data_IF_818519512158
#
_entry.id   IF_818519512158
#
_cell.length_a   1.000
_cell.length_b   1.000
_cell.length_c   1.000
_cell.angle_alpha   90.00
_cell.angle_beta   90.00
_cell.angle_gamma   90.00
#
_symmetry.space_group_name_H-M   'P 1'
#
loop_
_entity.id
_entity.type
_entity.pdbx_description
1 polymer ?
#
# COMPACT_ATOMS: atom_id res chain seq x y z
N UNK A 1 1.94 22.70 -41.47
CA UNK A 1 1.81 23.90 -40.86
C UNK A 1 0.61 24.53 -40.96
N UNK A 2 -0.65 24.42 -40.26
CA UNK A 2 -1.67 24.83 -40.07
C UNK A 2 -2.27 24.95 -39.12
N UNK A 3 -2.42 26.10 -38.18
CA UNK A 3 -3.10 26.58 -36.76
C UNK A 3 -4.62 26.85 -37.35
N UNK A 4 -5.69 26.13 -36.95
CA UNK A 4 -7.24 26.30 -37.51
C UNK A 4 -7.32 27.28 -36.51
N UNK A 5 -7.57 28.31 -36.63
CA UNK A 5 -7.79 29.60 -35.69
C UNK A 5 -9.01 29.69 -36.44
N UNK A 6 -10.68 29.74 -35.36
CA UNK A 6 -11.63 29.63 -35.76
C UNK A 6 -11.96 30.70 -34.47
N UNK A 7 -11.39 32.14 -34.84
CA UNK A 7 -11.36 33.39 -33.98
C UNK A 7 -13.17 33.90 -34.42
N UNK A 8 -13.79 34.32 -33.22
CA UNK A 8 -14.87 34.66 -32.43
C UNK A 8 -14.76 35.37 -31.04
N UNK A 9 -14.24 36.60 -30.58
CA UNK A 9 -14.15 37.33 -29.75
C UNK A 9 -15.01 37.06 -28.62
N UNK A 10 -14.96 36.23 -27.50
CA UNK A 10 -15.22 36.16 -26.25
C UNK A 10 -15.53 34.77 -25.48
N UNK A 11 -15.43 34.03 -26.23
CA UNK A 11 -15.29 32.40 -25.62
C UNK A 11 -13.93 32.07 -25.00
N UNK A 12 -13.89 31.35 -23.90
CA UNK A 12 -13.29 30.52 -23.18
C UNK A 12 -12.83 29.68 -24.34
N UNK A 13 -12.13 29.58 -25.06
CA UNK A 13 -11.62 28.06 -25.97
C UNK A 13 -10.39 27.74 -25.91
N UNK A 14 -10.79 26.19 -25.95
CA UNK A 14 -9.59 25.25 -25.89
C UNK A 14 -8.67 25.49 -27.24
N UNK A 15 -7.48 25.46 -27.09
CA UNK A 15 -6.55 25.73 -27.85
C UNK A 15 -6.04 24.21 -28.06
N UNK A 16 -6.46 23.85 -29.62
CA UNK A 16 -6.03 21.99 -30.05
C UNK A 16 -4.29 22.16 -31.02
N UNK A 17 -3.35 21.49 -30.76
CA UNK A 17 -2.46 21.72 -31.71
C UNK A 17 -2.22 20.15 -31.76
N UNK A 18 -2.60 19.59 -33.19
CA UNK A 18 -2.12 18.62 -33.80
C UNK A 18 -1.04 18.51 -34.64
N UNK A 19 0.05 17.52 -34.32
CA UNK A 19 0.85 16.93 -35.45
C UNK A 19 0.55 15.69 -35.39
N UNK A 20 1.01 15.01 -36.91
CA UNK A 20 1.08 13.49 -37.13
C UNK A 20 1.20 12.66 -36.55
N UNK A 21 1.90 13.12 -35.28
CA UNK A 21 2.37 12.24 -34.25
C UNK A 21 1.45 12.31 -32.69
N UNK A 22 1.62 13.33 -32.26
CA UNK A 22 1.06 14.24 -31.23
C UNK A 22 -0.08 14.89 -31.10
N UNK A 23 -1.24 14.57 -30.60
CA UNK A 23 -2.60 15.46 -30.09
C UNK A 23 -2.13 16.27 -28.72
N UNK A 24 -1.96 17.34 -28.91
CA UNK A 24 -1.73 18.38 -27.44
C UNK A 24 -3.14 19.18 -27.87
N UNK A 25 -3.45 19.42 -26.15
CA UNK A 25 -4.93 20.70 -25.87
C UNK A 25 -4.62 21.41 -24.58
N UNK A 26 -4.98 22.50 -24.97
CA UNK A 26 -4.83 23.17 -23.90
C UNK A 26 -6.85 23.43 -23.28
N UNK A 27 -6.23 23.38 -22.67
CA UNK A 27 -8.18 23.70 -21.93
C UNK A 27 -8.35 24.94 -21.63
N UNK A 28 -9.28 25.52 -21.68
CA UNK A 28 -9.94 26.74 -21.27
C UNK A 28 -10.10 26.50 -19.49
N UNK A 29 -10.38 27.59 -19.02
CA UNK A 29 -10.21 27.82 -17.32
C UNK A 29 -12.20 27.65 -16.91
N UNK A 30 -12.68 26.98 -17.36
CA UNK A 30 -14.24 26.20 -17.25
C UNK A 30 -14.01 25.34 -18.01
N UNK A 31 -15.42 24.47 -17.34
CA UNK A 31 -15.69 23.24 -17.62
C UNK A 31 -15.24 22.45 -18.98
N UNK A 32 -14.46 21.44 -19.07
CA UNK A 32 -14.07 20.98 -20.21
C UNK A 32 -14.68 19.62 -20.51
N UNK A 33 -14.59 18.38 -21.39
CA UNK A 33 -14.66 17.26 -22.07
C UNK A 33 -13.90 17.00 -22.26
N UNK A 34 -12.72 15.90 -21.90
CA UNK A 34 -11.91 15.83 -22.73
C UNK A 34 -12.39 14.29 -23.14
N UNK A 35 -11.92 14.13 -24.15
CA UNK A 35 -12.72 12.60 -24.93
C UNK A 35 -11.73 12.84 -26.25
N UNK A 36 -11.06 11.52 -26.27
CA UNK A 36 -10.32 10.84 -27.70
C UNK A 36 -8.86 11.05 -27.08
N UNK A 37 -7.88 10.26 -28.24
CA UNK A 37 -5.95 10.37 -28.18
C UNK A 37 -5.32 11.56 -27.86
N UNK A 38 -4.90 12.02 -26.66
CA UNK A 38 -4.11 12.97 -25.85
C UNK A 38 -3.32 12.06 -25.70
N UNK A 39 -2.17 12.73 -26.41
CA UNK A 39 -1.23 12.52 -25.96
C UNK A 39 -0.17 13.54 -24.75
N UNK A 40 -1.18 14.68 -25.01
CA UNK A 40 -0.67 15.87 -23.99
C UNK A 40 -2.05 16.33 -24.06
N UNK A 41 -2.62 16.85 -22.01
CA UNK A 41 -3.77 17.89 -22.02
C UNK A 41 -3.28 18.87 -21.17
N UNK A 42 -3.29 20.26 -21.05
CA UNK A 42 -2.70 20.78 -20.53
C UNK A 42 -4.14 21.58 -19.96
N UNK A 43 -4.70 21.25 -18.86
CA UNK A 43 -6.16 22.34 -18.73
C UNK A 43 -5.37 23.15 -17.47
N UNK A 44 -6.27 24.61 -17.70
CA UNK A 44 -5.81 25.91 -17.03
C UNK A 44 -7.22 26.09 -15.91
N UNK A 45 -7.65 25.03 -15.42
CA UNK A 45 -8.92 24.56 -14.17
C UNK A 45 -10.14 24.66 -14.41
N UNK A 46 -11.03 24.45 -14.00
CA UNK A 46 -12.42 24.14 -13.63
C UNK A 46 -13.43 22.63 -13.74
N UNK A 47 -14.09 22.63 -13.51
CA UNK A 47 -14.79 21.16 -13.05
C UNK A 47 -15.11 20.58 -14.47
N UNK A 48 -14.07 19.63 -14.54
CA UNK A 48 -13.85 19.08 -15.87
C UNK A 48 -14.00 17.33 -16.01
N UNK A 49 -14.15 16.96 -17.15
CA UNK A 49 -14.27 15.50 -17.04
C UNK A 49 -13.22 14.93 -18.68
N UNK A 50 -12.66 14.00 -17.79
CA UNK A 50 -11.88 13.09 -18.23
C UNK A 50 -12.03 11.69 -18.73
N UNK A 51 -12.80 11.42 -20.10
CA UNK A 51 -13.42 10.33 -20.16
C UNK A 51 -12.12 9.71 -21.20
N UNK A 52 -11.03 8.87 -20.39
CA UNK A 52 -9.90 8.33 -20.90
C UNK A 52 -10.37 6.74 -21.64
N UNK A 53 -9.66 6.49 -22.26
CA UNK A 53 -9.44 4.91 -23.30
C UNK A 53 -8.09 4.56 -23.09
N UNK A 54 -8.32 3.29 -23.46
CA UNK A 54 -6.85 2.56 -23.70
C UNK A 54 -6.36 2.71 -25.00
N UNK A 55 -4.55 3.23 -25.32
CA UNK A 55 -4.29 3.82 -26.65
C UNK A 55 -3.10 2.91 -27.11
N UNK A 56 -3.69 2.47 -27.84
CA UNK A 56 -2.71 1.03 -28.69
C UNK A 56 -1.69 1.75 -29.21
N UNK A 57 -1.90 2.58 -30.05
CA UNK A 57 -0.88 3.37 -30.79
C UNK A 57 -0.34 4.23 -30.21
N UNK A 58 -0.30 4.37 -28.63
CA UNK A 58 0.72 5.40 -28.44
C UNK A 58 0.97 5.07 -26.63
N UNK A 59 2.08 5.05 -26.49
CA UNK A 59 2.61 4.59 -25.59
C UNK A 59 2.66 5.47 -24.26
N UNK A 60 2.41 6.87 -24.59
CA UNK A 60 3.02 7.98 -23.90
C UNK A 60 1.58 9.36 -24.06
N UNK A 61 1.12 9.31 -22.72
CA UNK A 61 0.24 10.53 -22.32
C UNK A 61 0.92 11.17 -20.98
N UNK A 62 0.71 12.59 -20.87
CA UNK A 62 0.73 13.50 -20.30
C UNK A 62 -0.91 14.44 -19.71
N UNK A 63 -1.14 14.63 -18.76
CA UNK A 63 -2.33 15.40 -18.21
C UNK A 63 -2.12 16.07 -17.20
N UNK A 64 -2.35 17.46 -17.38
CA UNK A 64 -1.83 18.48 -16.42
C UNK A 64 -2.95 19.36 -16.17
N UNK A 65 -3.58 18.96 -15.33
CA UNK A 65 -4.34 20.05 -14.50
C UNK A 65 -4.03 20.93 -13.35
N UNK A 66 -4.60 22.44 -13.54
CA UNK A 66 -4.75 23.07 -12.54
C UNK A 66 -5.33 23.37 -11.72
N UNK A 67 -6.87 22.57 -11.68
CA UNK A 67 -7.68 22.64 -10.31
C UNK A 67 -8.75 22.69 -11.13
N UNK A 68 -9.64 22.36 -10.13
CA UNK A 68 -11.50 22.59 -10.31
C UNK A 68 -11.67 20.94 -9.52
N UNK A 69 -13.48 20.62 -9.10
CA UNK A 69 -13.37 19.55 -9.07
C UNK A 69 -13.82 18.54 -9.87
N UNK A 70 -12.66 17.94 -10.30
CA UNK A 70 -12.24 17.10 -11.47
C UNK A 70 -12.79 15.66 -11.57
N UNK A 71 -13.14 14.72 -13.05
CA UNK A 71 -13.57 13.37 -13.07
C UNK A 71 -12.84 12.55 -13.68
N UNK A 72 -11.59 11.94 -13.50
CA UNK A 72 -11.01 11.23 -14.43
C UNK A 72 -11.45 9.91 -14.35
N UNK A 73 -12.06 9.28 -15.51
CA UNK A 73 -12.65 8.00 -15.53
C UNK A 73 -12.54 7.67 -16.87
N UNK A 74 -12.33 6.10 -16.59
CA UNK A 74 -12.41 5.07 -17.84
C UNK A 74 -13.59 3.94 -17.89
N UNK A 75 -13.86 3.42 -18.96
CA UNK A 75 -14.67 1.95 -18.78
C UNK A 75 -13.58 0.74 -19.37
N UNK A 76 -12.57 0.94 -19.80
CA UNK A 76 -11.51 -0.22 -20.23
C UNK A 76 -10.60 0.15 -19.20
N UNK A 77 -9.66 -1.28 -19.45
CA UNK A 77 -8.48 -1.21 -18.50
C UNK A 77 -7.39 -0.74 -19.48
N UNK A 78 -5.98 -0.49 -18.75
CA UNK A 78 -4.57 0.01 -19.44
C UNK A 78 -4.75 1.52 -20.04
N UNK A 79 -5.87 2.23 -18.86
CA UNK A 79 -6.19 3.79 -19.58
C UNK A 79 -5.42 4.61 -18.50
N UNK A 80 -6.65 4.85 -17.21
CA UNK A 80 -6.21 5.88 -16.40
C UNK A 80 -5.22 6.02 -16.03
N UNK A 81 -3.68 7.14 -16.43
CA UNK A 81 -2.55 7.11 -15.66
C UNK A 81 -1.55 5.63 -15.67
N UNK A 82 -1.97 5.04 -16.56
CA UNK A 82 -1.53 3.46 -16.84
C UNK A 82 -0.12 3.60 -17.64
N UNK A 83 1.42 3.34 -17.39
CA UNK A 83 2.94 2.84 -18.12
C UNK A 83 2.47 1.29 -18.55
N UNK A 84 2.05 1.10 -19.41
CA UNK A 84 1.85 0.30 -20.48
C UNK A 84 2.84 0.27 -21.85
N UNK A 85 4.09 -0.80 -21.80
CA UNK A 85 4.64 -0.23 -22.27
C UNK A 85 5.50 1.14 -23.27
N UNK A 86 5.05 1.76 -21.87
CA UNK A 86 5.29 3.12 -22.06
C UNK A 86 5.25 4.01 -20.84
N UNK A 87 5.02 5.27 -20.78
CA UNK A 87 4.39 6.28 -19.55
C UNK A 87 3.25 7.25 -19.45
N UNK A 88 2.69 7.00 -18.78
CA UNK A 88 1.59 7.72 -18.17
C UNK A 88 1.41 8.59 -17.31
N UNK A 89 1.51 9.97 -17.50
CA UNK A 89 1.66 11.00 -16.07
C UNK A 89 0.40 11.72 -15.97
N UNK A 90 -0.63 11.45 -15.37
CA UNK A 90 -1.18 11.97 -14.46
C UNK A 90 -0.70 13.20 -13.32
N UNK A 91 -1.00 14.85 -13.54
CA UNK A 91 -0.89 15.81 -12.26
C UNK A 91 -2.24 16.56 -12.70
N UNK A 92 -2.46 16.18 -11.55
CA UNK A 92 -3.87 17.61 -10.50
C UNK A 92 -2.83 18.09 -9.39
N UNK A 93 -3.45 19.81 -9.58
CA UNK A 93 -3.08 20.83 -9.04
C UNK A 93 -3.72 21.01 -7.53
N UNK A 94 -5.29 20.30 -7.71
CA UNK A 94 -6.10 21.40 -6.60
C UNK A 94 -7.74 20.57 -6.89
N UNK A 95 -8.44 20.39 -5.57
CA UNK A 95 -9.77 20.08 -5.88
C UNK A 95 -10.40 18.97 -5.07
N UNK A 96 -11.59 18.70 -5.00
CA UNK A 96 -12.41 17.49 -4.77
C UNK A 96 -12.44 16.88 -5.83
N UNK A 97 -11.39 15.81 -6.19
CA UNK A 97 -11.85 14.53 -7.18
C UNK A 97 -11.69 13.46 -7.20
N UNK A 98 -12.33 12.62 -8.64
CA UNK A 98 -12.69 11.74 -8.42
C UNK A 98 -11.56 10.43 -9.63
N UNK A 99 -10.62 9.91 -9.04
CA UNK A 99 -10.10 9.26 -10.23
C UNK A 99 -10.59 7.73 -9.93
N UNK A 100 -11.32 7.46 -11.14
CA UNK A 100 -12.25 6.01 -11.61
C UNK A 100 -11.34 5.09 -12.55
N UNK A 101 -10.51 4.25 -12.13
CA UNK A 101 -10.41 3.04 -13.25
C UNK A 101 -10.99 1.49 -12.93
N UNK A 102 -10.60 0.99 -14.22
CA UNK A 102 -10.69 -0.82 -13.74
C UNK A 102 -9.55 -1.30 -13.29
N UNK A 103 -8.89 -2.15 -14.22
CA UNK A 103 -8.07 -3.15 -14.25
C UNK A 103 -6.73 -2.14 -15.06
N UNK A 104 -5.28 -2.27 -14.28
CA UNK A 104 -4.45 -1.46 -14.47
C UNK A 104 -4.31 -0.06 -15.06
N UNK A 105 -4.71 0.46 -13.98
CA UNK A 105 -5.47 1.81 -13.67
C UNK A 105 -5.03 2.95 -12.82
N UNK A 106 -4.91 3.97 -12.36
CA UNK A 106 -4.44 5.44 -11.41
C UNK A 106 -3.08 4.81 -10.67
N UNK A 107 -2.36 5.33 -11.98
CA UNK A 107 -0.96 5.63 -11.68
C UNK A 107 0.10 3.74 -11.73
N UNK A 108 -0.55 3.05 -12.63
CA UNK A 108 0.08 1.85 -12.50
C UNK A 108 0.88 1.70 -13.62
N UNK A 109 2.37 1.12 -13.61
CA UNK A 109 3.07 0.63 -14.16
C UNK A 109 3.24 -0.69 -14.77
N UNK A 110 3.25 -1.29 -15.97
CA UNK A 110 3.10 -2.42 -16.53
C UNK A 110 4.15 -2.88 -17.44
N UNK A 111 5.32 -2.94 -17.61
CA UNK A 111 6.27 -2.97 -18.40
C UNK A 111 6.58 -1.16 -19.52
N UNK A 112 5.93 -0.60 -17.85
CA UNK A 112 5.95 0.57 -18.30
C UNK A 112 6.22 1.46 -17.08
N UNK A 113 6.35 2.77 -16.78
CA UNK A 113 5.62 3.77 -15.56
C UNK A 113 4.63 4.67 -15.54
N UNK A 114 3.80 4.19 -14.83
CA UNK A 114 2.43 5.45 -14.28
C UNK A 114 2.68 6.24 -13.35
N UNK A 115 2.33 7.34 -13.62
CA UNK A 115 2.19 8.32 -12.28
C UNK A 115 1.22 8.93 -12.36
N UNK A 116 0.55 8.84 -11.62
CA UNK A 116 -0.77 9.77 -10.56
C UNK A 116 -0.13 10.31 -9.27
N UNK A 117 -0.24 12.00 -9.86
CA UNK A 117 0.09 13.11 -9.11
C UNK A 117 -1.24 13.72 -8.60
N UNK A 118 -1.90 13.85 -7.10
CA UNK A 118 -2.64 15.05 -7.30
C UNK A 118 -1.86 15.99 -5.94
N UNK A 119 -2.25 16.85 -6.00
CA UNK A 119 -1.55 17.83 -4.85
C UNK A 119 -2.23 18.71 -3.81
N UNK A 120 -3.96 18.22 -3.65
CA UNK A 120 -4.29 18.87 -2.81
C UNK A 120 -5.65 18.43 -3.04
N UNK A 121 -6.33 18.51 -1.98
CA UNK A 121 -7.98 17.86 -2.49
C UNK A 121 -8.59 17.54 -1.55
N UNK A 122 -10.04 16.78 -0.92
CA UNK A 122 -10.26 15.53 -0.77
C UNK A 122 -11.05 14.68 -1.54
N UNK A 123 -10.07 13.19 -2.19
CA UNK A 123 -9.47 12.88 -3.40
C UNK A 123 -10.49 11.16 -3.33
N UNK A 124 -11.32 10.68 -3.97
CA UNK A 124 -11.71 9.60 -4.47
C UNK A 124 -11.07 8.36 -5.53
N UNK A 125 -10.02 7.48 -4.77
CA UNK A 125 -9.42 6.80 -5.93
C UNK A 125 -10.43 5.65 -5.68
N UNK A 126 -10.46 5.13 -7.25
CA UNK A 126 -11.17 3.53 -7.18
C UNK A 126 -10.50 2.85 -8.46
N UNK A 127 -10.25 1.44 -8.47
CA UNK A 127 -9.96 1.16 -9.25
C UNK A 127 -10.26 -0.78 -8.92
N UNK A 128 -9.75 -1.52 -9.89
CA UNK A 128 -10.51 -2.99 -9.89
C UNK A 128 -8.78 -4.04 -9.36
N UNK A 129 -8.31 -4.23 -10.16
CA UNK A 129 -6.76 -4.88 -10.10
C UNK A 129 -5.73 -3.94 -10.67
N UNK A 130 -4.53 -4.50 -10.21
CA UNK A 130 -3.57 -4.10 -10.91
C UNK A 130 -3.50 -2.22 -10.71
N UNK A 131 -3.78 -1.76 -9.56
CA UNK A 131 -4.29 -0.01 -9.93
C UNK A 131 -3.75 0.58 -8.71
N UNK A 132 -3.66 1.88 -8.70
CA UNK A 132 -3.54 2.78 -7.04
C UNK A 132 -1.74 2.79 -6.82
N UNK A 133 -1.18 3.39 -8.30
CA UNK A 133 0.71 3.20 -7.49
C UNK A 133 0.66 1.35 -8.05
N UNK A 134 0.60 0.22 -8.57
CA UNK A 134 0.76 -0.86 -8.70
C UNK A 134 2.18 -0.95 -9.60
N UNK A 135 3.08 -1.93 -9.49
CA UNK A 135 4.09 -1.92 -10.35
C UNK A 135 4.61 -3.58 -10.54
N UNK A 136 4.73 -3.70 -12.45
CA UNK A 136 5.10 -5.32 -12.71
C UNK A 136 5.77 -4.86 -13.70
N UNK A 137 7.11 -5.61 -13.91
CA UNK A 137 8.02 -5.39 -14.94
C UNK A 137 8.51 -3.55 -15.31
N UNK A 138 8.02 -2.60 -14.29
CA UNK A 138 8.00 -1.47 -14.21
C UNK A 138 7.52 -0.65 -13.14
N UNK A 139 6.78 0.43 -13.29
CA UNK A 139 7.23 1.93 -11.84
C UNK A 139 5.75 2.08 -12.15
N UNK A 140 4.91 1.82 -11.02
CA UNK A 140 3.84 2.64 -10.22
C UNK A 140 3.67 3.68 -9.44
N UNK A 141 3.53 4.89 -9.23
CA UNK A 141 3.48 5.97 -8.66
C UNK A 141 2.18 6.35 -8.43
N UNK A 142 1.34 6.47 -7.40
CA UNK A 142 0.22 7.21 -6.67
C UNK A 142 0.93 7.97 -5.38
N UNK A 143 0.55 9.31 -5.66
CA UNK A 143 1.06 10.16 -4.99
C UNK A 143 -0.04 10.87 -4.73
N UNK A 144 -0.10 11.14 -3.11
CA UNK A 144 -1.30 12.56 -3.04
C UNK A 144 -0.30 13.25 -2.33
N UNK A 145 -0.68 14.67 -1.69
CA UNK A 145 -0.08 15.40 -1.33
C UNK A 145 -0.81 15.80 0.03
N UNK A 146 -2.18 15.58 0.15
CA UNK A 146 -3.03 15.93 1.21
C UNK A 146 -4.34 16.02 0.68
N UNK A 147 -5.15 15.34 1.65
CA UNK A 147 -6.70 15.41 1.71
C UNK A 147 -7.50 14.52 2.95
N UNK A 148 -8.50 14.01 3.05
CA UNK A 148 -9.33 13.23 3.81
C UNK A 148 -9.64 12.39 2.61
N UNK A 149 -8.92 11.01 2.10
CA UNK A 149 -9.02 10.89 1.15
C UNK A 149 -9.55 9.30 1.20
N UNK A 150 -9.82 8.95 0.00
CA UNK A 150 -10.47 7.53 0.01
C UNK A 150 -10.11 6.38 -1.24
N UNK A 151 -9.07 5.44 -0.81
CA UNK A 151 -8.22 4.49 -1.77
C UNK A 151 -9.26 3.18 -1.71
N UNK A 152 -10.01 3.11 -2.90
CA UNK A 152 -11.01 1.30 -2.63
C UNK A 152 -10.46 0.89 -3.92
N UNK A 153 -10.46 -0.38 -3.84
CA UNK A 153 -9.56 -1.28 -4.85
C UNK A 153 -10.20 -2.76 -4.69
N UNK A 154 -10.36 -3.34 -5.32
CA UNK A 154 -10.70 -4.83 -4.95
C UNK A 154 -9.02 -6.20 -4.63
N UNK A 155 -8.38 -5.75 -5.59
CA UNK A 155 -6.78 -6.40 -5.28
C UNK A 155 -5.57 -5.82 -5.99
N UNK A 156 -4.14 -6.12 -5.58
CA UNK A 156 -2.92 -5.97 -6.20
C UNK A 156 -2.56 -4.53 -6.35
N UNK A 157 -3.08 -3.66 -5.55
CA UNK A 157 -3.07 -2.23 -5.42
C UNK A 157 -2.86 -1.36 -4.31
N UNK A 158 -2.41 -0.21 -3.89
CA UNK A 158 -2.07 0.34 -3.03
C UNK A 158 -0.51 -0.02 -2.60
N UNK A 159 0.19 0.38 -4.04
CA UNK A 159 1.69 0.81 -4.08
C UNK A 159 1.83 -1.21 -4.20
N UNK A 160 1.48 -1.60 -4.82
CA UNK A 160 1.70 -3.08 -5.18
C UNK A 160 3.13 -3.66 -5.73
N UNK A 161 3.76 -4.23 -5.24
CA UNK A 161 5.25 -4.89 -6.05
C UNK A 161 5.02 -5.98 -6.62
N UNK A 162 4.81 -6.52 -8.49
CA UNK A 162 4.74 -7.46 -8.75
C UNK A 162 6.13 -7.94 -8.98
N UNK A 163 6.48 -8.97 -9.90
CA UNK A 163 7.69 -9.77 -10.70
C UNK A 163 8.45 -8.11 -11.15
N UNK A 164 9.36 -7.86 -10.68
CA UNK A 164 10.56 -6.82 -11.28
C UNK A 164 9.81 -5.36 -11.15
N UNK A 165 9.04 -5.57 -10.09
CA UNK A 165 8.25 -4.12 -10.44
C UNK A 165 8.79 -3.14 -9.34
N UNK A 166 8.66 -2.02 -9.16
CA UNK A 166 8.02 -1.00 -7.84
C UNK A 166 6.30 -0.43 -7.96
N UNK A 167 6.17 -0.91 -6.84
CA UNK A 167 4.94 0.08 -6.77
C UNK A 167 4.98 0.71 -5.23
N UNK A 168 4.29 2.02 -5.54
CA UNK A 168 4.10 2.91 -4.92
C UNK A 168 2.89 3.59 -4.50
N UNK A 169 2.44 3.62 -3.40
CA UNK A 169 1.41 4.65 -2.86
C UNK A 169 1.99 5.80 -1.75
N UNK A 170 1.97 7.16 -2.05
CA UNK A 170 2.71 7.77 -1.51
C UNK A 170 1.57 8.78 -0.90
N UNK A 171 1.08 8.92 0.25
CA UNK A 171 0.42 9.52 0.99
C UNK A 171 0.97 10.58 2.20
N UNK A 172 0.69 12.15 2.18
CA UNK A 172 1.82 12.78 2.56
C UNK A 172 0.85 13.61 4.11
N UNK A 173 -0.92 13.88 3.90
CA UNK A 173 -1.46 14.11 5.23
C UNK A 173 -3.23 14.02 4.78
N UNK A 174 -3.91 13.59 5.83
CA UNK A 174 -5.01 13.64 5.97
C UNK A 174 -5.93 12.44 6.99
N UNK A 175 -6.77 12.23 7.03
CA UNK A 175 -7.80 11.39 7.64
C UNK A 175 -7.87 9.95 6.63
N UNK A 176 -7.40 9.00 6.09
CA UNK A 176 -7.64 8.48 4.89
C UNK A 176 -8.24 7.03 5.44
N UNK A 177 -8.42 6.58 4.27
CA UNK A 177 -9.52 5.34 4.63
C UNK A 177 -8.92 4.21 3.41
N UNK A 178 -7.95 3.31 3.59
CA UNK A 178 -7.41 2.84 2.42
C UNK A 178 -7.88 1.08 2.42
N UNK A 179 -8.70 1.03 1.54
CA UNK A 179 -9.88 -0.22 1.51
C UNK A 179 -9.31 -1.09 -0.03
N UNK A 180 -8.67 -2.34 0.46
CA UNK A 180 -8.81 -3.38 -0.48
C UNK A 180 -9.65 -4.67 -0.32
N UNK A 181 -10.22 -5.17 -1.07
CA UNK A 181 -10.73 -6.74 -0.91
C UNK A 181 -11.96 -6.72 -1.35
N UNK A 182 -13.33 -7.96 -0.48
CA UNK A 182 -14.50 -8.00 -1.13
C UNK A 182 -15.00 -8.45 -2.34
N UNK A 183 -14.38 -8.47 -3.43
CA UNK A 183 -14.69 -9.02 -4.54
C UNK A 183 -14.25 -10.40 -4.94
N UNK A 184 -12.80 -10.46 -5.07
CA UNK A 184 -12.23 -11.68 -5.78
C UNK A 184 -11.99 -12.65 -4.63
N UNK A 185 -11.96 -14.01 -4.35
CA UNK A 185 -12.29 -15.01 -3.23
C UNK A 185 -11.08 -15.35 -3.36
N UNK A 186 -10.44 -15.69 -2.30
CA UNK A 186 -9.60 -16.36 -2.18
C UNK A 186 -9.96 -18.33 -2.27
N UNK A 187 -9.41 -19.04 -3.06
CA UNK A 187 -10.26 -20.41 -3.53
C UNK A 187 -9.22 -21.49 -2.82
N UNK A 188 -8.27 -21.20 -2.10
CA UNK A 188 -7.35 -22.24 -1.21
C UNK A 188 -7.46 -23.09 -0.45
N UNK A 189 -8.87 -22.18 0.22
CA UNK A 189 -9.33 -22.66 1.49
C UNK A 189 -8.87 -22.25 2.57
N UNK A 190 -7.35 -21.46 2.54
CA UNK A 190 -6.62 -21.72 3.66
C UNK A 190 -6.99 -20.68 5.25
N UNK A 191 -8.11 -20.32 5.08
CA UNK A 191 -8.58 -19.32 6.05
C UNK A 191 -9.65 -20.68 6.77
N UNK A 192 -10.12 -21.76 5.97
CA UNK A 192 -11.19 -22.58 6.32
C UNK A 192 -12.62 -21.94 6.46
N UNK A 193 -12.38 -20.49 5.58
CA UNK A 193 -13.71 -19.86 5.11
C UNK A 193 -13.99 -18.88 4.22
N UNK A 194 -14.87 -18.16 3.86
CA UNK A 194 -14.90 -17.52 2.61
C UNK A 194 -13.98 -16.36 2.94
N UNK A 195 -12.80 -16.20 2.23
CA UNK A 195 -12.09 -14.54 2.27
C UNK A 195 -12.07 -14.85 0.92
N UNK A 196 -11.79 -13.04 0.86
CA UNK A 196 -11.06 -12.36 -0.25
C UNK A 196 -8.92 -12.23 -0.69
N UNK A 197 -8.76 -12.18 -1.34
CA UNK A 197 -7.67 -11.66 -2.06
C UNK A 197 -7.16 -10.49 -1.74
N UNK A 198 -6.69 -9.65 -1.46
CA UNK A 198 -6.37 -8.13 -1.25
C UNK A 198 -5.02 -7.95 -2.04
N UNK A 199 -4.11 -8.34 -1.76
CA UNK A 199 -2.48 -8.17 -2.11
C UNK A 199 -2.03 -6.80 -2.34
N UNK A 200 -2.54 -5.89 -1.50
CA UNK A 200 -2.59 -4.61 -1.79
C UNK A 200 -1.85 -3.61 -0.27
N UNK A 201 -1.74 -2.34 -0.41
CA UNK A 201 -1.04 -1.97 1.10
C UNK A 201 0.45 -2.13 1.38
N UNK A 202 1.08 -1.66 0.26
CA UNK A 202 2.47 -2.35 0.41
C UNK A 202 2.98 -3.47 0.06
N UNK A 203 1.89 -4.62 -0.51
CA UNK A 203 2.16 -5.77 -0.84
C UNK A 203 2.80 -6.10 -1.78
N UNK A 204 3.99 -7.06 -1.45
CA UNK A 204 4.77 -7.93 -3.22
C UNK A 204 4.93 -9.21 -3.56
N UNK A 205 4.32 -9.58 -4.52
CA UNK A 205 4.53 -11.25 -5.05
C UNK A 205 5.63 -11.18 -6.15
N UNK A 206 5.83 -12.69 -6.07
CA UNK A 206 6.76 -13.13 -7.46
C UNK A 206 5.79 -13.69 -7.57
N UNK A 207 6.21 -14.60 -8.81
CA UNK A 207 5.13 -16.10 -9.39
C UNK A 207 5.87 -17.37 -9.16
N UNK A 208 5.74 -17.56 -8.34
CA UNK A 208 6.15 -19.21 -8.11
C UNK A 208 5.88 -20.58 -9.53
N UNK A 209 7.08 -20.80 -9.37
CA UNK A 209 8.15 -21.40 -8.57
C UNK A 209 9.34 -20.27 -9.34
N UNK A 210 8.73 -19.67 -10.37
CA UNK A 210 9.95 -19.11 -11.68
C UNK A 210 10.39 -18.07 -11.54
N UNK A 211 9.79 -16.78 -10.53
CA UNK A 211 9.83 -15.45 -11.21
C UNK A 211 10.01 -14.88 -9.66
N UNK A 212 11.28 -14.17 -9.35
CA UNK A 212 11.42 -13.11 -8.50
C UNK A 212 10.42 -12.10 -8.04
N UNK A 213 10.18 -11.74 -6.62
CA UNK A 213 8.91 -10.29 -6.61
C UNK A 213 9.88 -9.18 -6.80
N UNK A 214 8.77 -8.27 -6.50
CA UNK A 214 9.25 -6.81 -6.86
C UNK A 214 9.41 -6.53 -5.47
N UNK A 215 8.99 -5.03 -5.71
CA UNK A 215 8.98 -4.17 -4.22
C UNK A 215 7.49 -3.36 -4.26
N UNK A 216 7.27 -3.85 -2.56
CA UNK A 216 5.57 -2.70 -3.07
C UNK A 216 6.14 -1.72 -1.71
N UNK A 217 5.29 -0.84 -2.00
CA UNK A 217 5.55 0.76 -0.80
C UNK A 217 4.00 1.36 -0.78
N UNK A 218 3.32 1.45 0.45
CA UNK A 218 2.33 2.60 1.14
C UNK A 218 3.24 3.28 1.97
N UNK A 219 3.41 4.61 1.69
CA UNK A 219 3.78 5.53 2.57
C UNK A 219 2.85 6.46 2.75
N UNK A 220 2.41 6.44 4.30
CA UNK A 220 1.37 7.82 5.11
C UNK A 220 2.51 8.45 5.74
N UNK A 221 1.89 9.78 5.96
CA UNK A 221 2.88 10.81 6.86
C UNK A 221 2.12 11.51 7.90
N UNK A 222 0.87 11.59 7.86
CA UNK A 222 0.45 12.23 8.93
C UNK A 222 -1.20 12.39 9.05
N UNK A 223 -2.12 11.86 9.70
CA UNK A 223 -3.46 11.84 9.97
C UNK A 223 -3.74 10.81 10.47
N UNK A 224 -5.34 10.82 11.25
CA UNK A 224 -5.97 9.61 11.63
C UNK A 224 -6.73 8.08 10.57
N UNK A 225 -5.92 6.99 10.53
CA UNK A 225 -6.07 6.18 8.71
C UNK A 225 -6.49 5.16 9.29
N UNK A 226 -7.30 4.46 8.55
CA UNK A 226 -7.30 3.14 8.53
C UNK A 226 -7.45 2.09 7.35
N UNK A 227 -6.60 1.41 7.19
CA UNK A 227 -6.59 0.34 6.65
C UNK A 227 -6.93 -1.26 6.85
N UNK A 228 -7.28 -1.49 5.94
CA UNK A 228 -8.40 -2.39 6.06
C UNK A 228 -8.43 -3.46 4.80
N UNK A 229 -7.57 -4.59 4.78
CA UNK A 229 -7.54 -5.83 4.05
C UNK A 229 -8.33 -7.16 4.43
N UNK A 230 -8.54 -7.69 3.61
CA UNK A 230 -8.89 -9.61 4.24
C UNK A 230 -7.78 -10.37 4.38
N UNK A 231 -7.02 -10.35 3.44
CA UNK A 231 -6.01 -11.15 3.06
C UNK A 231 -4.61 -10.73 2.60
N UNK A 232 -3.62 -10.48 2.29
CA UNK A 232 -2.15 -10.32 2.09
C UNK A 232 -1.81 -8.92 1.58
N UNK A 233 -1.95 -8.29 2.93
CA UNK A 233 -1.57 -6.73 2.93
C UNK A 233 -0.65 -5.99 3.94
N UNK A 234 -0.80 -4.81 3.76
CA UNK A 234 -0.23 -3.86 5.04
C UNK A 234 1.24 -4.43 5.16
N UNK A 235 1.93 -3.98 4.16
CA UNK A 235 3.52 -4.38 4.15
C UNK A 235 3.92 -6.08 4.32
N UNK A 236 2.56 -6.88 4.12
CA UNK A 236 2.85 -8.27 3.99
C UNK A 236 4.02 -8.50 2.63
N UNK A 237 4.70 -10.07 2.22
CA UNK A 237 4.65 -10.28 1.37
C UNK A 237 5.06 -11.82 0.84
N UNK A 238 5.12 -11.80 -0.36
CA UNK A 238 5.58 -13.55 -0.80
C UNK A 238 6.33 -13.75 -1.98
N UNK A 239 6.95 -14.88 -1.62
CA UNK A 239 8.16 -15.06 -2.77
C UNK A 239 8.52 -14.20 -4.01
N UNK A 240 9.92 -13.90 -2.98
CA UNK A 240 10.87 -13.44 -3.09
C UNK A 240 10.50 -11.64 -3.56
N UNK A 241 9.25 -11.42 -2.89
CA UNK A 241 9.01 -10.00 -3.02
C UNK A 241 9.59 -9.18 -1.90
N UNK A 242 9.65 -8.35 -1.74
CA UNK A 242 9.80 -6.82 -0.35
C UNK A 242 8.41 -6.40 -0.67
N UNK A 243 8.20 -6.41 0.69
CA UNK A 243 6.46 -5.56 0.96
C UNK A 243 6.50 -4.47 2.09
N UNK A 244 6.33 -2.93 2.12
CA UNK A 244 6.29 -2.31 3.16
C UNK A 244 5.33 -1.56 3.38
N UNK A 245 4.64 -1.58 4.59
CA UNK A 245 3.68 -0.11 4.68
C UNK A 245 4.62 0.70 5.58
N UNK A 246 4.75 1.96 5.55
CA UNK A 246 5.64 3.02 6.95
C UNK A 246 3.92 3.96 7.18
N UNK A 247 3.44 3.77 8.05
CA UNK A 247 3.08 5.03 8.80
C UNK A 247 4.04 5.93 10.33
N UNK A 248 3.74 7.35 9.51
CA UNK A 248 4.52 8.20 10.06
C UNK A 248 3.98 8.72 11.63
N UNK A 249 2.57 8.52 11.47
CA UNK A 249 1.91 9.52 12.64
C UNK A 249 0.90 9.78 12.13
N UNK A 250 -0.20 9.04 13.51
CA UNK A 250 -1.60 8.91 13.67
C UNK A 250 -2.11 8.61 14.85
N UNK A 251 -3.78 7.97 14.71
CA UNK A 251 -3.97 6.85 15.84
C UNK A 251 -4.62 5.87 14.88
N UNK A 252 -4.51 4.99 13.87
CA UNK A 252 -4.63 4.33 13.10
C UNK A 252 -4.96 2.52 13.34
N UNK A 253 -5.65 2.18 12.45
CA UNK A 253 -6.27 0.94 12.24
C UNK A 253 -5.97 0.18 11.17
N UNK A 254 -4.84 -1.11 11.68
CA UNK A 254 -5.33 -1.76 10.99
C UNK A 254 -5.38 -3.06 11.07
N UNK A 255 -6.43 -3.28 10.04
CA UNK A 255 -7.79 -4.23 10.33
C UNK A 255 -7.16 -5.56 8.88
N UNK A 256 -6.82 -6.41 9.34
CA UNK A 256 -6.54 -7.97 8.14
C UNK A 256 -7.26 -8.93 9.20
N UNK A 257 -7.65 -9.86 8.19
CA UNK A 257 -7.66 -11.52 8.74
C UNK A 257 -6.80 -12.25 8.53
N UNK A 258 -5.27 -12.26 7.29
CA UNK A 258 -4.62 -13.37 7.44
C UNK A 258 -3.74 -12.67 6.49
N UNK A 259 -2.33 -12.69 6.67
CA UNK A 259 -1.06 -12.61 5.58
C UNK A 259 -0.91 -11.29 5.83
N UNK A 260 -0.83 -10.18 6.52
CA UNK A 260 -1.09 -8.86 7.09
C UNK A 260 0.26 -8.75 7.79
N UNK A 261 0.05 -7.26 8.30
CA UNK A 261 1.01 -5.97 9.45
C UNK A 261 2.42 -7.06 9.40
N UNK A 262 3.48 -6.75 8.21
CA UNK A 262 4.12 -7.10 7.64
C UNK A 262 4.67 -8.53 7.89
N UNK A 263 4.09 -9.43 7.18
CA UNK A 263 4.31 -10.63 7.35
C UNK A 263 5.21 -11.35 6.34
N UNK A 264 6.14 -11.73 6.06
CA UNK A 264 6.89 -12.22 5.02
C UNK A 264 6.79 -13.41 4.78
N UNK A 265 6.64 -14.21 3.73
CA UNK A 265 6.58 -15.64 3.38
C UNK A 265 7.22 -16.15 1.63
N UNK A 266 7.86 -17.21 2.50
CA UNK A 266 8.42 -18.14 1.38
C UNK A 266 9.95 -17.34 0.27
N UNK A 267 10.63 -16.72 1.27
CA UNK A 267 11.66 -16.38 0.98
C UNK A 267 11.43 -15.02 0.75
N UNK A 268 10.75 -14.07 1.29
CA UNK A 268 10.34 -12.88 0.38
C UNK A 268 10.47 -12.02 2.32
N UNK A 269 10.63 -10.81 2.17
CA UNK A 269 10.53 -9.67 3.06
C UNK A 269 9.43 -8.72 3.20
N UNK A 270 7.96 -8.67 4.91
CA UNK A 270 7.52 -7.99 4.90
C UNK A 270 7.82 -7.03 6.05
N UNK A 271 7.41 -5.74 6.17
CA UNK A 271 7.65 -4.58 7.19
C UNK A 271 6.66 -4.14 7.25
N UNK A 272 6.17 -3.83 8.40
CA UNK A 272 4.85 -2.91 8.89
C UNK A 272 5.77 -1.82 9.94
N UNK A 273 5.87 -0.98 9.66
CA UNK A 273 6.34 0.67 10.38
C UNK A 273 5.33 1.37 11.02
N UNK A 274 4.87 1.40 12.40
CA UNK A 274 4.44 2.81 12.68
C UNK A 274 5.14 3.56 13.30
N UNK A 275 5.28 4.98 13.52
CA UNK A 275 6.60 5.73 13.67
C UNK A 275 5.57 6.10 14.99
N UNK A 276 4.13 6.88 15.28
CA UNK A 276 4.03 7.34 16.62
C UNK A 276 2.40 7.21 16.40
N UNK A 277 1.95 6.52 17.22
CA UNK A 277 0.26 6.79 17.40
C UNK A 277 -0.80 6.59 18.53
N UNK A 278 -1.73 6.11 18.87
CA UNK A 278 -2.27 5.20 19.65
C UNK A 278 -3.23 4.21 18.96
N UNK A 279 -2.43 3.07 18.19
CA UNK A 279 -2.82 2.80 17.40
C UNK A 279 -3.48 0.89 17.71
N UNK A 280 -4.47 -0.10 16.80
CA UNK A 280 -5.06 -0.65 16.70
C UNK A 280 -4.46 -1.69 15.33
N UNK A 281 -3.93 -2.33 15.93
CA UNK A 281 -3.84 -3.67 15.12
C UNK A 281 -4.78 -4.49 15.29
N UNK A 282 -5.58 -5.38 14.10
CA UNK A 282 -6.06 -6.77 14.58
C UNK A 282 -5.93 -7.50 13.21
N UNK A 283 -5.84 -8.57 13.58
CA UNK A 283 -5.87 -9.84 12.63
C UNK A 283 -6.22 -11.37 13.19
N UNK A 284 -6.33 -12.08 12.31
CA UNK A 284 -6.52 -13.58 12.94
C UNK A 284 -5.37 -14.01 12.97
N UNK A 285 -4.09 -14.15 11.83
CA UNK A 285 -2.84 -14.59 11.62
C UNK A 285 -2.19 -15.00 10.88
N UNK A 286 -1.20 -15.28 10.83
CA UNK A 286 0.24 -15.08 9.69
C UNK A 286 0.46 -13.85 9.30
N UNK A 287 0.79 -13.01 10.66
CA UNK A 287 0.72 -11.39 10.80
C UNK A 287 1.24 -10.71 11.65
N UNK A 288 1.32 -9.35 11.91
CA UNK A 288 1.80 -8.77 13.01
C UNK A 288 3.72 -9.37 13.68
N UNK A 289 4.68 -9.08 12.00
CA UNK A 289 5.64 -9.26 11.99
C UNK A 289 5.91 -10.75 12.27
N UNK A 290 5.27 -12.10 11.24
CA UNK A 290 4.96 -13.24 11.03
C UNK A 290 6.10 -13.52 9.89
N UNK A 291 7.15 -14.71 10.43
CA UNK A 291 8.16 -15.02 9.43
C UNK A 291 7.71 -16.35 8.87
N UNK A 292 7.29 -16.67 7.68
CA UNK A 292 7.10 -17.70 7.44
C UNK A 292 7.86 -18.47 5.95
N UNK A 293 8.11 -19.77 6.09
CA UNK A 293 8.68 -20.72 5.32
C UNK A 293 10.08 -19.59 4.19
N UNK A 294 10.93 -19.82 5.24
CA UNK A 294 12.42 -18.71 5.19
C UNK A 294 11.94 -17.30 4.85
N UNK A 295 10.99 -16.97 4.97
CA UNK A 295 10.58 -15.57 4.84
C UNK A 295 10.40 -15.02 5.96
N UNK A 296 10.88 -13.22 5.99
CA UNK A 296 11.29 -12.46 6.99
C UNK A 296 9.84 -11.73 7.45
N UNK A 297 9.24 -11.27 8.19
CA UNK A 297 8.49 -10.71 8.66
C UNK A 297 8.88 -9.70 9.87
N UNK A 298 8.27 -8.65 9.77
CA UNK A 298 8.86 -7.59 10.77
C UNK A 298 7.54 -6.61 10.87
N UNK A 299 7.42 -6.16 12.26
CA UNK A 299 6.25 -4.83 12.65
C UNK A 299 7.07 -4.35 13.80
N UNK A 300 7.71 -3.12 13.55
CA UNK A 300 8.11 -1.78 14.21
C UNK A 300 6.89 -0.71 14.87
N UNK A 301 6.80 -0.73 15.99
CA UNK A 301 5.63 0.69 16.24
C UNK A 301 6.71 1.11 17.00
N UNK A 302 6.83 2.95 17.07
CA UNK A 302 7.90 3.02 17.64
C UNK A 302 7.75 3.78 19.10
N UNK A 303 6.57 4.51 18.94
CA UNK A 303 5.64 5.04 20.01
C UNK A 303 3.83 4.99 20.23
N UNK A 304 3.93 4.78 21.38
CA UNK A 304 2.23 4.89 21.31
C UNK A 304 1.11 4.50 22.52
N UNK A 305 0.19 4.20 22.39
CA UNK A 305 0.12 3.33 23.50
C UNK A 305 -1.45 2.43 22.86
N UNK A 306 -0.70 1.27 22.35
CA UNK A 306 -1.47 0.47 21.17
C UNK A 306 -2.04 -1.05 21.61
N UNK A 307 -2.92 -1.23 20.47
CA UNK A 307 -3.43 -2.45 21.14
C UNK A 307 -3.32 -3.72 19.96
N UNK A 308 -2.60 -4.68 20.20
CA UNK A 308 -2.44 -5.74 19.28
C UNK A 308 -3.31 -6.90 19.66
N UNK A 309 -4.06 -7.12 18.65
CA UNK A 309 -4.94 -8.50 18.67
C UNK A 309 -5.06 -9.33 17.92
N UNK A 310 -4.09 -10.55 17.89
CA UNK A 310 -4.26 -11.72 16.97
C UNK A 310 -4.91 -13.00 17.55
N UNK A 311 -5.20 -13.88 16.78
CA UNK A 311 -5.79 -15.16 16.96
C UNK A 311 -4.28 -16.06 17.21
N UNK A 312 -3.12 -16.34 15.66
CA UNK A 312 -2.42 -17.40 15.79
C UNK A 312 -1.41 -16.84 14.66
N UNK A 313 -0.39 -17.58 15.36
CA UNK A 313 0.59 -16.99 14.13
C UNK A 313 1.32 -15.54 14.16
N UNK A 314 1.32 -14.76 15.27
CA UNK A 314 1.51 -13.53 15.14
C UNK A 314 2.23 -12.76 16.46
N UNK A 315 2.33 -11.66 16.40
CA UNK A 315 3.15 -11.01 17.29
C UNK A 315 4.32 -12.12 17.39
N UNK A 316 5.48 -11.59 16.50
CA UNK A 316 6.94 -12.36 16.10
C UNK A 316 6.61 -13.53 15.98
N UNK A 317 5.83 -14.47 15.30
CA UNK A 317 6.17 -15.96 14.86
C UNK A 317 6.95 -16.46 13.86
N UNK A 318 7.81 -17.04 14.45
CA UNK A 318 9.01 -17.76 13.19
C UNK A 318 8.36 -19.12 12.87
N UNK A 319 7.82 -19.56 11.36
CA UNK A 319 7.07 -20.98 11.13
C UNK A 319 8.12 -20.78 9.93
N UNK A 320 8.32 -22.70 9.67
CA UNK A 320 8.97 -22.99 8.56
C UNK A 320 10.78 -22.68 8.15
N UNK A 321 11.37 -22.32 9.56
CA UNK A 321 12.50 -21.54 9.34
C UNK A 321 12.47 -19.85 9.05
N UNK A 322 11.48 -19.31 9.16
CA UNK A 322 11.10 -18.06 8.77
C UNK A 322 11.83 -17.17 10.11
N UNK A 323 11.53 -16.10 10.04
CA UNK A 323 11.92 -15.11 10.98
C UNK A 323 10.88 -13.97 11.16
N UNK A 324 10.70 -14.19 12.42
CA UNK A 324 10.13 -13.08 12.90
C UNK A 324 9.88 -12.40 14.09
N UNK A 325 9.45 -10.66 13.76
CA UNK A 325 9.51 -9.73 14.98
C UNK A 325 8.75 -9.01 14.80
N UNK A 326 8.57 -8.63 15.81
CA UNK A 326 7.44 -7.44 17.05
C UNK A 326 8.45 -6.02 17.57
N UNK A 327 8.77 -5.24 17.19
CA UNK A 327 9.67 -4.33 18.28
C UNK A 327 8.57 -2.75 18.45
N UNK A 328 8.00 -3.57 19.72
CA UNK A 328 7.03 -1.76 20.40
C UNK A 328 8.42 -1.12 20.94
N UNK A 329 8.06 0.17 20.85
CA UNK A 329 9.25 1.33 21.17
C UNK A 329 8.95 2.05 22.45
N UNK A 330 7.95 2.68 22.50
CA UNK A 330 7.15 3.26 23.91
C UNK A 330 5.43 3.00 23.83
N UNK A 331 5.34 2.85 25.13
CA UNK A 331 3.68 2.97 25.08
C UNK A 331 3.07 2.68 26.79
N UNK A 332 1.56 2.66 26.46
CA UNK A 332 0.99 1.52 27.36
C UNK A 332 0.20 0.38 26.51
N UNK A 333 0.45 -0.67 26.45
CA UNK A 333 0.59 -1.53 25.11
C UNK A 333 -0.38 -2.70 25.67
N UNK A 334 -1.07 -3.20 25.11
CA UNK A 334 -2.02 -4.37 25.05
C UNK A 334 -2.27 -5.42 23.89
N UNK A 335 -1.37 -6.68 24.25
CA UNK A 335 -1.28 -7.52 24.07
C UNK A 335 -2.22 -9.03 23.52
N UNK A 336 -3.12 -9.38 22.67
CA UNK A 336 -3.99 -10.01 23.14
C UNK A 336 -4.33 -11.51 22.17
N UNK A 337 -3.88 -12.46 22.76
CA UNK A 337 -3.57 -13.72 21.60
C UNK A 337 -4.32 -14.67 22.12
N UNK A 338 -5.12 -15.56 21.11
CA UNK A 338 -5.83 -16.54 21.53
C UNK A 338 -5.18 -18.16 21.39
N UNK A 339 -4.19 -18.24 20.55
CA UNK A 339 -3.40 -19.37 20.33
C UNK A 339 -2.12 -18.84 20.95
N UNK A 340 -2.02 -19.28 22.16
CA UNK A 340 -0.40 -19.20 22.68
C UNK A 340 0.73 -19.94 22.47
N UNK A 341 0.49 -21.14 21.21
CA UNK A 341 0.86 -21.94 20.74
C UNK A 341 2.33 -21.25 19.58
N UNK A 342 1.48 -20.71 19.05
CA UNK A 342 2.10 -19.66 17.53
C UNK A 342 2.23 -18.36 17.71
N UNK A 343 2.20 -17.43 18.95
CA UNK A 343 2.57 -16.23 19.20
C UNK A 343 3.27 -15.92 20.10
N UNK A 344 3.66 -14.00 20.01
CA UNK A 344 4.53 -13.79 21.07
C UNK A 344 5.93 -14.33 21.20
N UNK A 345 6.74 -14.43 20.12
CA UNK A 345 8.28 -14.62 20.08
C UNK A 345 8.02 -16.53 20.04
N UNK A 346 7.14 -16.70 19.78
CA UNK A 346 6.95 -18.60 19.06
C UNK A 346 8.12 -18.42 17.99
N UNK A 347 9.46 -19.58 17.98
CA UNK A 347 9.97 -19.73 17.13
C UNK A 347 9.54 -21.26 16.86
N UNK A 348 9.26 -21.94 15.67
CA UNK A 348 8.66 -23.30 15.31
C UNK A 348 9.83 -24.50 15.11
N UNK A 349 10.29 -25.72 15.19
CA UNK A 349 11.26 -26.01 14.60
C UNK A 349 10.43 -26.89 13.46
N UNK A 350 11.62 -26.95 12.10
CA UNK A 350 11.05 -27.39 10.85
C UNK A 350 12.18 -27.77 9.89
N UNK A 351 11.72 -29.14 9.01
CA UNK A 351 13.12 -29.56 8.58
C UNK A 351 14.77 -29.36 9.19
N UNK A 352 14.80 -29.80 10.25
CA UNK A 352 16.01 -29.89 10.97
C UNK A 352 16.89 -28.49 11.50
N UNK A 353 16.20 -27.38 11.19
CA UNK A 353 16.06 -25.94 11.51
C UNK A 353 15.27 -25.15 12.29
N UNK A 354 15.67 -24.47 13.16
CA UNK A 354 14.49 -23.22 13.73
C UNK A 354 14.12 -22.26 13.08
N UNK A 355 13.18 -21.94 13.32
CA UNK A 355 12.79 -20.87 13.13
C UNK A 355 12.85 -19.64 14.15
N UNK A 356 13.69 -18.44 13.83
CA UNK A 356 13.61 -17.41 14.90
C UNK A 356 12.38 -16.26 15.20
N UNK A 357 12.06 -16.27 16.18
CA UNK A 357 11.18 -15.21 17.12
C UNK A 357 11.57 -14.19 18.03
N UNK A 358 11.56 -13.18 17.32
CA UNK A 358 11.78 -11.81 18.87
C UNK A 358 10.47 -11.07 18.50
N UNK A 359 10.02 -11.29 20.10
CA UNK A 359 9.51 -10.07 20.36
C UNK A 359 9.81 -9.50 21.28
N UNK A 360 9.62 -8.08 21.39
CA UNK A 360 10.57 -7.15 22.44
C UNK A 360 9.36 -5.79 22.45
N UNK A 361 9.09 -5.29 23.85
CA UNK A 361 8.64 -4.15 24.02
C UNK A 361 9.58 -3.69 25.14
N UNK A 362 9.66 -2.44 24.73
CA UNK A 362 11.08 -1.31 25.11
C UNK A 362 10.82 -0.10 26.24
N UNK A 363 9.15 -0.34 26.28
CA UNK A 363 9.32 0.97 27.79
C UNK A 363 7.50 0.87 27.69
N UNK A 364 7.25 1.04 28.95
CA UNK A 364 5.87 0.70 29.57
C UNK A 364 5.22 0.82 30.56
N UNK A 365 4.16 0.18 30.96
CA UNK A 365 3.59 -0.73 31.65
C UNK A 365 2.28 -1.23 30.72
N UNK A 366 2.53 -2.12 30.81
CA UNK A 366 1.28 -2.79 29.82
C UNK A 366 0.93 -4.05 30.35
N UNK A 367 -0.11 -4.98 29.43
CA UNK A 367 -1.22 -5.95 29.35
C UNK A 367 -0.63 -7.10 28.67
N UNK A 368 -1.01 -7.83 29.08
CA UNK A 368 -0.51 -9.10 28.08
C UNK A 368 -1.56 -10.31 28.60
N UNK A 369 -2.28 -10.79 27.58
CA UNK A 369 -2.90 -12.47 27.37
C UNK A 369 -2.41 -12.81 26.68
N UNK A 370 -1.35 -13.95 26.89
CA UNK A 370 -0.16 -14.81 26.06
C UNK A 370 0.73 -15.67 26.93
N UNK A 371 1.72 -15.60 26.37
CA UNK A 371 3.11 -15.89 26.75
C UNK A 371 3.63 -15.17 27.61
N UNK A 372 3.35 -13.85 27.21
CA UNK A 372 4.40 -12.46 27.25
C UNK A 372 3.54 -11.92 28.99
N UNK A 373 4.63 -11.17 29.30
CA UNK A 373 4.07 -10.36 30.88
C UNK A 373 5.30 -9.50 31.34
N UNK A 374 4.69 -8.72 31.99
CA UNK A 374 5.01 -7.13 32.38
C UNK A 374 6.85 -7.35 32.89
N UNK A 375 7.42 -6.22 32.05
CA UNK A 375 8.80 -6.87 33.11
C UNK A 375 9.59 -7.43 32.31
N UNK A 376 9.48 -8.50 31.77
CA UNK A 376 9.95 -10.09 32.13
C UNK A 376 10.67 -10.28 30.56
N UNK A 377 11.63 -11.23 30.81
CA UNK A 377 12.02 -12.24 29.78
C UNK A 377 11.05 -13.73 30.06
N UNK A 378 10.67 -13.98 28.70
CA UNK A 378 10.12 -15.44 28.59
C UNK A 378 10.48 -15.68 27.21
N UNK A 379 10.01 -17.61 27.73
CA UNK A 379 10.25 -18.15 26.32
C UNK A 379 9.54 -18.88 25.96
N UNK A 380 8.79 -18.82 24.97
CA UNK A 380 7.80 -19.88 24.96
C UNK A 380 7.77 -21.24 24.93
N UNK A 381 6.79 -22.07 25.56
CA UNK A 381 6.98 -23.26 26.31
C UNK A 381 6.90 -23.97 24.83
N UNK A 382 8.19 -24.71 24.74
CA UNK A 382 8.06 -26.01 23.79
C UNK A 382 9.49 -25.30 22.54
N UNK A 383 9.41 -24.15 22.40
CA UNK A 383 11.04 -23.44 21.66
C UNK A 383 12.44 -23.17 22.21
N UNK A 384 13.18 -23.43 21.83
CA UNK A 384 14.77 -22.62 21.93
C UNK A 384 14.75 -21.56 20.93
N UNK A 385 13.81 -21.43 19.71
CA UNK A 385 14.34 -20.66 18.91
C UNK A 385 13.96 -18.73 19.20
N UNK A 386 12.63 -18.67 19.66
CA UNK A 386 12.01 -17.63 20.08
C UNK A 386 12.51 -17.54 21.57
N UNK A 387 11.87 -16.29 21.55
CA UNK A 387 12.50 -14.97 22.82
C UNK A 387 10.96 -14.16 22.64
N UNK A 388 10.49 -13.37 23.59
CA UNK A 388 10.30 -12.15 24.12
C UNK A 388 10.38 -11.78 25.28
N UNK A 389 10.84 -10.47 25.35
CA UNK A 389 11.45 -9.38 26.25
C UNK A 389 10.49 -8.48 26.24
N UNK A 390 10.52 -7.86 27.97
CA UNK A 390 9.43 -6.40 28.27
C UNK A 390 10.62 -6.15 28.94
N UNK A 391 11.12 -4.76 28.81
CA UNK A 391 11.39 -4.17 29.91
C UNK A 391 12.34 -2.85 29.11
N UNK A 392 12.69 -2.11 30.19
CA UNK A 392 13.22 -0.64 29.81
C UNK A 392 14.13 -0.64 28.94
N UNK A 393 14.48 -0.45 27.65
CA UNK A 393 15.78 -0.22 27.45
C UNK A 393 15.90 1.32 26.01
N UNK A 394 15.45 2.45 26.64
CA UNK A 394 15.07 3.75 26.43
C UNK A 394 14.24 4.17 24.77
N UNK A 395 13.93 5.03 24.71
CA UNK A 395 13.84 5.66 23.41
C UNK A 395 14.39 4.68 21.91
N UNK A 396 14.01 4.16 21.13
CA UNK A 396 14.80 3.88 19.68
C UNK A 396 14.59 5.39 18.86
N UNK A 397 15.12 6.39 19.15
CA UNK A 397 14.99 7.55 18.71
C UNK A 397 16.14 7.47 17.03
N UNK A 398 15.14 7.86 16.30
CA UNK A 398 15.21 7.57 14.77
C UNK A 398 16.28 8.39 14.37
N UNK A 399 16.56 9.94 15.55
CA UNK A 399 17.07 10.94 15.11
C UNK A 399 19.23 10.91 14.89
N UNK A 400 18.65 9.46 14.79
CA UNK A 400 20.87 9.14 14.69
C UNK A 400 20.86 8.20 13.66
N UNK A 401 19.92 8.47 12.51
CA UNK A 401 19.92 8.63 10.84
C UNK A 401 20.50 9.53 10.20
N UNK A 402 20.72 10.68 10.70
CA UNK A 402 21.40 11.75 10.22
C UNK A 402 23.13 11.88 9.95
N UNK A 403 24.11 11.08 9.50
CA UNK A 403 25.31 11.58 8.94
C UNK A 403 25.62 10.91 8.01
#
# INVERSE_FOLDING_TARGET
MKAVDTADSNTKKNIVREDKKYHAIIGGPGPNHYKGDYSLIIDLGGDDTYELSRRPNFENQIIIDLGGNDKYFTLEDYALACGYFGYSVLIDAAGDDLYQGKNFSVGCGFFGCGLLWDQAGNDTYIGDQFTQGAGGFGIGILKDDGGNDRYQAARASQGFGFVRGVGALLDAAGSDNYFAGGKYKELLGLSGEIRYMSESQGYATGLRPDLSGGMGFLFDYDGDDSYSVDMNGQGASYWWGLGALVDFKGNDRYLAQQYAQGAGVHMSLGCLVDSSGNDFYFSKGVSQGCGHDLGAGMLFDLSGNDNYVATDGSQAYGSANGFGILVDGQGKDGYYVKDKKTTQGVGNPRREYGSIAVFLDCGGIDHYDGNGGENRIWKPTGTIWGVGVDGEFGALDTAQVKK
#
